data_IF_315085884070
#
_entry.id   IF_315085884070
#
_cell.length_a   1.000
_cell.length_b   1.000
_cell.length_c   1.000
_cell.angle_alpha   90.00
_cell.angle_beta   90.00
_cell.angle_gamma   90.00
#
_symmetry.space_group_name_H-M   'P 1'
#
loop_
_entity.id
_entity.type
_entity.pdbx_description
1 polymer ?
#
# COMPACT_ATOMS: atom_id res chain seq x y z
N UNK A 1 -53.52 9.83 -45.35
CA UNK A 1 -53.81 9.71 -43.76
C UNK A 1 -52.41 8.96 -43.23
N UNK A 2 -52.07 7.90 -43.71
CA UNK A 2 -50.86 6.95 -42.58
C UNK A 2 -49.42 7.32 -43.34
N UNK A 3 -49.08 7.80 -44.67
CA UNK A 3 -47.82 8.45 -45.19
C UNK A 3 -47.66 9.48 -44.62
N UNK A 4 -48.10 10.92 -44.37
CA UNK A 4 -47.86 11.96 -43.60
C UNK A 4 -47.50 11.43 -42.29
N UNK A 5 -48.08 10.74 -41.70
CA UNK A 5 -47.63 10.57 -39.86
C UNK A 5 -46.62 9.37 -39.80
N UNK A 6 -46.13 8.61 -41.27
CA UNK A 6 -44.75 7.80 -40.92
C UNK A 6 -43.30 9.40 -41.28
N UNK A 7 -43.87 10.09 -41.90
CA UNK A 7 -42.95 11.33 -42.52
C UNK A 7 -42.25 12.03 -41.27
N UNK A 8 -43.89 12.84 -40.58
CA UNK A 8 -43.53 13.19 -39.01
C UNK A 8 -42.64 12.90 -38.00
N UNK A 9 -42.72 11.57 -37.91
CA UNK A 9 -42.28 10.58 -36.59
C UNK A 9 -40.18 10.69 -37.52
N UNK A 10 -40.14 10.41 -38.74
CA UNK A 10 -39.03 10.28 -39.00
C UNK A 10 -38.22 11.52 -39.00
N UNK A 11 -39.18 12.82 -39.37
CA UNK A 11 -38.37 14.20 -39.17
C UNK A 11 -38.09 14.44 -37.42
N UNK A 12 -39.06 14.20 -37.13
CA UNK A 12 -38.71 14.22 -35.43
C UNK A 12 -37.68 13.29 -35.11
N UNK A 13 -37.36 12.32 -35.00
CA UNK A 13 -36.20 11.30 -35.24
C UNK A 13 -34.79 12.11 -35.46
N UNK A 14 -34.65 12.43 -36.85
CA UNK A 14 -33.58 13.33 -37.11
C UNK A 14 -33.39 14.53 -36.46
N UNK A 15 -34.10 15.57 -35.99
CA UNK A 15 -34.59 16.28 -35.08
C UNK A 15 -33.74 16.36 -33.66
N UNK A 16 -34.38 14.57 -33.38
CA UNK A 16 -34.05 14.82 -32.14
C UNK A 16 -32.12 14.52 -32.30
N UNK A 17 -31.41 13.60 -32.74
CA UNK A 17 -30.46 12.79 -32.96
C UNK A 17 -29.66 14.05 -33.17
N UNK A 18 -29.78 15.01 -34.03
CA UNK A 18 -28.98 16.35 -34.36
C UNK A 18 -28.70 17.01 -33.53
N UNK A 19 -29.92 17.47 -32.17
CA UNK A 19 -29.63 18.12 -31.24
C UNK A 19 -29.05 17.51 -30.10
N UNK A 20 -29.10 16.00 -29.86
CA UNK A 20 -28.41 15.24 -29.46
C UNK A 20 -26.66 15.50 -29.61
N UNK A 21 -26.67 15.12 -30.98
CA UNK A 21 -25.12 15.41 -31.36
C UNK A 21 -24.78 17.04 -31.04
N UNK A 22 -25.07 18.22 -31.34
CA UNK A 22 -25.01 19.07 -30.85
C UNK A 22 -24.40 19.25 -29.24
N UNK A 23 -25.45 18.86 -28.51
CA UNK A 23 -25.00 18.76 -27.07
C UNK A 23 -24.33 17.87 -26.56
N UNK A 24 -23.83 16.71 -27.02
CA UNK A 24 -22.63 16.08 -27.04
C UNK A 24 -21.54 16.94 -27.67
N UNK A 25 -21.53 17.27 -28.79
CA UNK A 25 -20.20 18.22 -29.05
C UNK A 25 -19.03 19.30 -28.01
N UNK A 26 -20.72 19.95 -27.36
CA UNK A 26 -20.53 21.25 -26.47
C UNK A 26 -19.77 20.98 -25.14
N UNK A 27 -20.50 19.27 -24.49
CA UNK A 27 -20.03 18.54 -23.51
C UNK A 27 -18.77 18.16 -23.54
N UNK A 28 -18.64 17.58 -24.90
CA UNK A 28 -16.99 17.35 -25.38
C UNK A 28 -15.89 18.46 -25.20
N UNK A 29 -16.36 19.78 -25.88
CA UNK A 29 -15.55 20.99 -25.29
C UNK A 29 -15.79 21.46 -24.32
N UNK A 30 -16.43 21.62 -23.38
CA UNK A 30 -16.52 21.76 -22.03
C UNK A 30 -15.62 20.94 -21.68
N UNK A 31 -15.51 19.86 -21.57
CA UNK A 31 -14.65 18.56 -20.72
C UNK A 31 -13.16 19.13 -21.15
N UNK A 32 -12.93 19.00 -22.51
CA UNK A 32 -11.29 20.14 -22.69
C UNK A 32 -11.15 21.10 -22.17
N UNK A 33 -11.94 22.11 -22.42
CA UNK A 33 -11.93 23.52 -21.64
C UNK A 33 -11.44 22.86 -20.12
N UNK A 34 -11.96 22.39 -19.07
CA UNK A 34 -11.68 21.83 -18.21
C UNK A 34 -10.46 21.00 -17.73
N UNK A 35 -10.12 20.15 -19.02
CA UNK A 35 -8.79 19.49 -18.86
C UNK A 35 -7.68 20.52 -18.72
N UNK A 36 -7.48 21.61 -19.78
CA UNK A 36 -6.69 22.02 -20.19
C UNK A 36 -6.47 23.12 -18.87
N UNK A 37 -7.56 23.37 -18.27
CA UNK A 37 -7.67 24.32 -16.88
C UNK A 37 -6.53 23.28 -16.13
N UNK A 38 -6.75 22.34 -15.68
CA UNK A 38 -6.17 21.59 -14.71
C UNK A 38 -4.93 21.47 -15.05
N UNK A 39 -3.97 21.45 -16.72
CA UNK A 39 -3.04 21.48 -16.77
C UNK A 39 -2.84 22.73 -16.36
N UNK A 40 -2.90 24.17 -16.83
CA UNK A 40 -2.56 24.77 -16.08
C UNK A 40 -2.34 25.12 -15.02
N UNK A 41 -3.19 24.57 -13.63
CA UNK A 41 -2.92 24.20 -12.36
C UNK A 41 -1.96 23.82 -12.36
N UNK A 42 -1.67 22.28 -12.59
CA UNK A 42 -0.48 21.20 -12.55
C UNK A 42 0.70 22.01 -12.61
N UNK A 43 0.83 22.92 -13.48
CA UNK A 43 1.92 23.65 -14.42
C UNK A 43 2.09 24.50 -13.16
N UNK A 44 1.25 25.71 -12.67
CA UNK A 44 1.59 26.26 -11.57
C UNK A 44 1.88 25.66 -9.94
N UNK A 45 1.01 24.60 -9.93
CA UNK A 45 1.94 23.71 -8.47
C UNK A 45 3.50 23.42 -8.51
N UNK A 46 3.61 23.00 -9.79
CA UNK A 46 4.92 22.68 -10.12
C UNK A 46 5.94 23.63 -9.76
N UNK A 47 5.75 24.54 -10.16
CA UNK A 47 6.53 26.47 -10.37
C UNK A 47 6.88 26.07 -8.63
N UNK A 48 8.37 26.77 -8.18
CA UNK A 48 8.74 27.39 -7.16
C UNK A 48 8.66 27.98 -6.72
N UNK A 49 7.86 28.91 -7.42
CA UNK A 49 7.76 30.55 -7.11
C UNK A 49 6.14 30.01 -5.50
N UNK A 50 5.92 31.51 -5.44
CA UNK A 50 5.19 31.55 -4.30
C UNK A 50 3.66 31.16 -4.97
N UNK A 51 2.57 30.60 -4.62
CA UNK A 51 1.36 30.54 -4.98
C UNK A 51 0.61 31.58 -4.97
N UNK A 52 0.13 32.88 -6.08
CA UNK A 52 -0.99 33.71 -5.75
C UNK A 52 -2.43 32.80 -6.16
N UNK A 53 -3.41 33.04 -5.29
CA UNK A 53 -5.00 32.44 -5.85
C UNK A 53 -5.22 31.69 -5.62
N UNK A 54 -4.26 30.61 -4.08
CA UNK A 54 -4.88 29.21 -3.53
C UNK A 54 -5.81 28.86 -3.51
N UNK A 55 -6.93 29.47 -2.90
CA UNK A 55 -8.24 29.43 -2.93
C UNK A 55 -9.07 28.94 -4.30
N UNK A 56 -9.11 29.86 -5.69
CA UNK A 56 -9.23 29.61 -6.79
C UNK A 56 -8.65 28.21 -7.30
N UNK A 57 -7.26 27.95 -7.26
CA UNK A 57 -6.91 26.79 -7.91
C UNK A 57 -7.21 25.92 -6.88
N UNK A 58 -7.62 25.47 -5.43
CA UNK A 58 -8.61 25.08 -4.91
C UNK A 58 -9.68 24.32 -5.17
N UNK A 59 -10.50 25.51 -5.84
CA UNK A 59 -11.89 25.43 -6.26
C UNK A 59 -11.67 24.86 -7.39
N UNK A 60 -10.93 25.02 -8.40
CA UNK A 60 -11.02 24.48 -9.56
C UNK A 60 -10.58 22.54 -9.70
N UNK A 61 -9.60 23.02 -8.40
CA UNK A 61 -9.23 21.36 -8.38
C UNK A 61 -10.58 20.13 -8.32
N UNK A 62 -11.16 20.94 -6.96
CA UNK A 62 -12.38 20.56 -6.02
C UNK A 62 -13.62 20.01 -7.57
N UNK A 63 -13.82 21.12 -8.29
CA UNK A 63 -14.78 20.92 -9.42
C UNK A 63 -14.42 19.89 -10.13
N UNK A 64 -13.08 19.73 -10.31
CA UNK A 64 -12.46 18.72 -10.75
C UNK A 64 -13.16 17.28 -11.07
N UNK A 65 -12.88 17.07 -9.36
CA UNK A 65 -13.70 15.55 -9.08
C UNK A 65 -15.53 15.60 -9.19
N UNK A 66 -15.98 16.63 -9.75
CA UNK A 66 -17.81 16.47 -9.80
C UNK A 66 -17.77 16.09 -11.34
N UNK A 67 -16.84 15.97 -11.74
CA UNK A 67 -16.99 15.63 -12.97
C UNK A 67 -17.28 14.21 -13.14
N UNK A 68 -18.27 13.66 -14.50
CA UNK A 68 -18.28 12.17 -14.85
C UNK A 68 -17.52 11.43 -15.65
N UNK A 69 -16.74 12.49 -16.26
CA UNK A 69 -15.76 11.62 -16.73
C UNK A 69 -14.39 11.51 -15.74
N UNK A 70 -13.41 10.00 -16.10
CA UNK A 70 -12.39 9.65 -15.56
C UNK A 70 -11.10 10.53 -15.52
N UNK A 71 -11.38 10.75 -16.35
CA UNK A 71 -10.07 11.79 -17.14
C UNK A 71 -9.88 12.98 -16.00
N UNK A 72 -10.59 13.71 -16.30
CA UNK A 72 -10.78 15.07 -15.34
C UNK A 72 -10.60 14.73 -14.05
N UNK A 73 -10.97 13.40 -13.57
CA UNK A 73 -10.94 13.15 -11.95
C UNK A 73 -9.39 13.04 -11.72
N UNK A 74 -9.19 11.98 -12.57
CA UNK A 74 -7.75 11.69 -11.87
C UNK A 74 -6.58 13.08 -12.59
N UNK A 75 -6.77 13.75 -13.47
CA UNK A 75 -5.86 15.00 -13.56
C UNK A 75 -6.46 16.03 -11.99
N UNK A 76 -7.46 15.76 -12.01
CA UNK A 76 -7.90 16.56 -10.33
C UNK A 76 -7.34 15.77 -9.56
N UNK A 77 -7.47 14.49 -9.31
CA UNK A 77 -6.71 13.86 -8.09
C UNK A 77 -5.08 14.06 -7.97
N UNK A 78 -4.57 13.97 -9.45
CA UNK A 78 -2.94 14.41 -9.66
C UNK A 78 -2.64 15.90 -8.97
N UNK A 79 -3.29 17.24 -9.34
CA UNK A 79 -3.16 18.35 -8.69
C UNK A 79 -3.59 18.59 -7.80
N UNK A 80 -5.07 17.96 -6.61
CA UNK A 80 -4.75 17.63 -5.45
C UNK A 80 -3.37 17.56 -4.91
N UNK A 81 -3.05 16.20 -5.37
CA UNK A 81 -1.88 15.68 -4.54
C UNK A 81 -0.54 16.84 -4.41
N UNK A 82 -0.63 17.31 -5.37
CA UNK A 82 0.49 18.23 -5.63
C UNK A 82 0.67 19.35 -4.74
N UNK A 83 -0.89 20.00 -4.62
CA UNK A 83 -1.25 20.98 -3.72
C UNK A 83 -0.96 21.08 -2.53
N UNK A 84 -1.39 19.40 -1.90
CA UNK A 84 -0.96 19.33 -0.61
C UNK A 84 0.08 18.97 -0.11
N UNK A 85 1.00 18.78 -0.99
CA UNK A 85 2.66 18.82 -0.89
C UNK A 85 3.05 20.26 -0.91
N UNK A 86 2.15 21.63 -1.36
CA UNK A 86 2.44 22.66 -0.99
C UNK A 86 2.16 23.01 0.24
N UNK A 87 1.48 22.95 0.83
CA UNK A 87 1.11 23.21 2.30
C UNK A 87 1.85 23.63 2.82
N UNK A 88 2.23 24.31 3.73
CA UNK A 88 3.17 24.72 4.86
C UNK A 88 2.90 24.18 6.57
N UNK A 89 1.44 23.59 6.31
CA UNK A 89 1.40 23.15 7.44
C UNK A 89 0.24 21.81 7.19
N UNK A 90 0.94 20.38 8.21
CA UNK A 90 0.52 19.77 8.09
C UNK A 90 -1.08 19.27 8.04
N UNK A 91 -1.69 19.82 8.44
CA UNK A 91 -3.24 20.07 9.19
C UNK A 91 -3.76 20.71 7.82
N UNK A 92 -3.38 21.39 6.87
CA UNK A 92 -4.06 21.71 5.94
C UNK A 92 -4.03 20.79 4.69
N UNK A 93 -2.90 19.84 4.87
CA UNK A 93 -3.07 19.30 3.68
C UNK A 93 -3.83 17.84 4.02
N UNK A 94 -3.78 17.61 5.12
CA UNK A 94 -4.85 16.86 5.90
C UNK A 94 -6.09 16.66 5.60
N UNK A 95 -6.33 18.09 5.72
CA UNK A 95 -7.96 18.13 5.33
C UNK A 95 -8.99 17.23 4.49
N UNK A 96 -7.76 16.88 3.14
CA UNK A 96 -7.76 16.56 1.86
C UNK A 96 -8.15 14.81 1.99
N UNK A 97 -7.36 14.56 3.10
CA UNK A 97 -7.42 12.93 3.17
C UNK A 97 -8.86 12.22 2.82
N UNK A 98 -9.75 12.60 3.66
CA UNK A 98 -10.76 12.36 3.30
C UNK A 98 -11.54 11.85 1.86
N UNK A 99 -10.64 12.50 1.10
CA UNK A 99 -11.17 12.45 -0.50
C UNK A 99 -10.34 11.33 -1.08
N UNK A 100 -8.90 11.41 -0.99
CA UNK A 100 -8.09 10.44 -0.96
C UNK A 100 -9.03 8.98 -0.89
N UNK A 101 -9.12 8.87 0.14
CA UNK A 101 -10.33 7.89 1.01
C UNK A 101 -11.05 7.18 0.04
N UNK A 102 -12.32 8.37 0.06
CA UNK A 102 -12.95 8.44 -0.97
C UNK A 102 -13.25 7.51 -2.05
N UNK A 103 -12.36 8.47 -2.93
CA UNK A 103 -11.83 7.77 -4.92
C UNK A 103 -11.23 6.85 -4.48
N UNK A 104 -10.09 6.43 -3.57
CA UNK A 104 -9.78 4.70 -3.17
C UNK A 104 -10.89 3.49 -3.17
N UNK A 105 -11.88 3.98 -2.36
CA UNK A 105 -13.26 3.29 -2.06
C UNK A 105 -13.93 3.09 -3.33
N UNK A 106 -14.56 4.19 -4.08
CA UNK A 106 -15.48 4.46 -4.79
C UNK A 106 -15.46 4.64 -6.31
N UNK A 107 -14.34 4.88 -6.80
CA UNK A 107 -13.67 5.89 -8.10
C UNK A 107 -13.63 3.73 -8.93
N UNK A 108 -12.91 4.22 -10.19
CA UNK A 108 -12.23 3.72 -11.38
C UNK A 108 -11.38 2.80 -10.28
N UNK A 109 -10.72 1.74 -10.97
CA UNK A 109 -9.64 1.06 -10.54
C UNK A 109 -8.26 2.05 -11.22
N UNK A 110 -8.00 2.43 -11.99
CA UNK A 110 -7.19 3.21 -12.49
C UNK A 110 -6.59 4.57 -11.55
N UNK A 111 -8.08 5.20 -10.66
CA UNK A 111 -7.88 6.50 -9.73
C UNK A 111 -7.75 5.55 -8.49
N UNK A 112 -8.43 4.47 -8.16
CA UNK A 112 -8.38 3.65 -6.96
C UNK A 112 -6.49 3.64 -6.46
N UNK A 113 -6.00 3.12 -7.50
CA UNK A 113 -4.56 2.67 -7.60
C UNK A 113 -4.16 4.11 -7.31
N UNK A 114 -4.42 5.24 -8.13
CA UNK A 114 -3.60 6.57 -8.00
C UNK A 114 -4.16 7.00 -6.71
N UNK A 115 -5.03 6.78 -5.98
CA UNK A 115 -5.33 7.45 -4.81
C UNK A 115 -4.57 6.55 -3.37
N UNK A 116 -4.53 5.59 -3.67
CA UNK A 116 -3.52 4.44 -2.47
C UNK A 116 -1.82 5.21 -3.05
N UNK A 117 -1.26 5.58 -3.96
CA UNK A 117 -0.22 5.90 -3.92
C UNK A 117 0.15 7.37 -3.46
N UNK A 118 -0.81 8.16 -4.11
CA UNK A 118 -0.77 9.32 -3.30
C UNK A 118 -0.73 9.49 -1.55
N UNK A 119 -1.69 8.87 -1.15
CA UNK A 119 -1.92 8.08 0.79
C UNK A 119 -0.60 7.91 0.96
N UNK A 120 0.37 7.07 0.07
CA UNK A 120 1.45 6.75 0.51
C UNK A 120 2.66 8.04 0.63
N UNK A 121 2.69 8.38 -0.28
CA UNK A 121 2.93 9.97 -0.02
C UNK A 121 2.47 11.24 0.54
N UNK A 122 1.27 10.66 1.16
CA UNK A 122 1.00 11.88 2.13
C UNK A 122 1.88 11.59 3.60
N UNK A 123 1.66 10.09 3.50
CA UNK A 123 2.45 8.77 5.17
C UNK A 123 3.92 9.60 4.87
N UNK A 124 4.58 9.96 3.59
CA UNK A 124 5.91 9.68 3.26
C UNK A 124 6.31 11.16 3.60
N UNK A 125 5.09 12.31 3.65
CA UNK A 125 5.75 13.51 3.11
C UNK A 125 5.60 13.85 4.87
N UNK A 126 4.21 13.93 4.63
CA UNK A 126 3.57 14.59 6.15
C UNK A 126 3.96 13.95 7.65
N UNK A 127 4.27 14.64 8.71
CA UNK A 127 3.96 13.83 10.15
C UNK A 127 2.44 13.89 10.75
N UNK A 128 1.84 12.75 10.25
CA UNK A 128 0.61 11.93 10.79
C UNK A 128 0.88 11.94 12.48
N UNK A 129 1.78 12.88 13.47
CA UNK A 129 1.55 12.67 14.42
C UNK A 129 -0.01 12.35 15.51
N UNK A 130 -0.30 10.86 15.78
CA UNK A 130 -1.12 10.63 16.83
C UNK A 130 -1.20 11.54 17.67
N UNK A 131 -2.00 12.55 17.68
CA UNK A 131 -2.01 13.77 18.99
C UNK A 131 -2.97 12.73 20.29
N UNK A 132 -2.35 11.72 20.50
CA UNK A 132 -2.34 11.15 21.74
C UNK A 132 -2.29 12.50 22.64
N UNK A 133 -2.78 12.93 22.75
CA UNK A 133 -2.81 13.71 24.60
C UNK A 133 -1.33 13.97 25.44
N UNK A 134 -0.54 14.57 24.81
CA UNK A 134 0.55 14.84 26.01
C UNK A 134 0.27 16.42 26.32
N UNK A 135 -0.70 16.45 27.60
CA UNK A 135 -0.70 17.33 28.50
C UNK A 135 -1.76 18.63 27.90
N UNK A 136 -2.93 17.50 28.52
CA UNK A 136 -4.22 18.86 28.73
C UNK A 136 -4.67 18.62 30.12
N UNK A 137 -5.64 18.61 31.28
CA UNK A 137 -5.57 18.49 32.10
C UNK A 137 -6.71 17.47 31.74
N UNK A 138 -6.99 16.72 33.42
CA UNK A 138 -8.17 15.54 33.12
C UNK A 138 -9.33 16.05 33.70
N UNK A 139 -9.67 17.06 33.15
CA UNK A 139 -11.37 17.52 33.77
C UNK A 139 -11.96 18.64 32.91
N UNK A 140 -13.54 17.80 32.17
CA UNK A 140 -14.17 18.10 31.96
C UNK A 140 -14.45 17.32 29.97
N UNK A 141 -15.79 16.74 29.88
CA UNK A 141 -16.62 16.74 28.71
C UNK A 141 -16.15 15.64 27.72
N UNK A 142 -16.41 14.10 28.15
CA UNK A 142 -16.47 13.38 27.30
C UNK A 142 -17.33 13.66 25.91
N UNK A 143 -16.76 13.36 24.89
CA UNK A 143 -17.23 12.64 23.46
C UNK A 143 -16.02 12.07 22.68
N UNK A 144 -15.72 10.59 23.34
CA UNK A 144 -14.36 10.15 23.11
C UNK A 144 -15.30 9.61 21.22
N UNK A 145 -15.20 10.62 20.58
CA UNK A 145 -15.16 10.35 18.93
C UNK A 145 -14.16 9.82 18.39
N UNK A 146 -13.94 7.85 18.98
CA UNK A 146 -12.95 7.24 18.28
C UNK A 146 -12.57 7.26 16.87
N UNK A 147 -12.41 8.85 16.18
CA UNK A 147 -12.49 9.14 14.69
C UNK A 147 -10.59 7.96 14.26
N UNK A 148 -10.40 7.52 13.80
CA UNK A 148 -8.71 6.80 13.30
C UNK A 148 -8.25 8.11 12.51
N UNK A 149 -6.91 7.91 14.05
CA UNK A 149 -6.08 8.99 13.12
C UNK A 149 -5.76 8.96 11.43
N UNK A 150 -5.51 10.00 10.46
CA UNK A 150 -5.25 9.82 9.04
C UNK A 150 -4.52 8.68 8.90
N UNK A 151 -2.92 8.07 9.96
CA UNK A 151 -3.05 7.81 9.57
C UNK A 151 -3.02 5.94 10.01
N UNK A 152 -3.79 5.94 10.89
CA UNK A 152 -4.31 4.45 10.95
C UNK A 152 -5.13 3.99 10.03
N UNK A 153 -5.98 4.79 8.95
CA UNK A 153 -6.45 4.83 8.53
C UNK A 153 -6.10 3.97 7.26
N UNK A 154 -5.07 5.10 6.64
CA UNK A 154 -3.95 4.88 5.48
C UNK A 154 -4.07 3.23 5.84
N UNK A 155 -3.00 3.16 7.02
CA UNK A 155 -2.67 1.64 7.49
C UNK A 155 -3.13 0.58 7.24
N UNK A 156 -4.56 0.57 7.90
CA UNK A 156 -5.73 -0.29 8.11
C UNK A 156 -5.85 -0.45 6.18
N UNK A 157 -6.16 0.66 4.96
CA UNK A 157 -6.60 0.26 4.10
C UNK A 157 -5.27 -0.56 3.36
N UNK A 158 -3.75 -0.07 3.24
CA UNK A 158 -2.68 -0.70 2.86
C UNK A 158 -2.91 -2.14 2.90
N UNK A 159 -3.05 -2.33 4.21
CA UNK A 159 -3.61 -3.83 5.33
C UNK A 159 -4.58 -4.56 4.15
N UNK A 160 -5.21 -4.03 4.26
CA UNK A 160 -6.31 -4.73 3.36
C UNK A 160 -6.66 -4.81 2.11
N UNK A 161 -5.70 -3.94 1.46
CA UNK A 161 -5.04 -4.64 -0.12
C UNK A 161 -3.67 -5.40 -0.27
N UNK A 162 -3.58 -5.97 0.55
CA UNK A 162 -2.35 -6.84 0.43
C UNK A 162 -2.51 -8.05 -0.19
N UNK A 163 -3.90 -8.56 -0.11
CA UNK A 163 -4.82 -9.52 -0.47
C UNK A 163 -5.64 -8.73 -1.64
N UNK A 164 -5.54 -8.25 -2.48
CA UNK A 164 -6.52 -7.20 -3.31
C UNK A 164 -6.57 -8.55 -4.57
N UNK A 165 -7.37 -8.62 -5.57
CA UNK A 165 -7.52 -9.41 -6.56
C UNK A 165 -6.35 -9.38 -7.49
N UNK A 166 -6.39 -7.59 -7.60
CA UNK A 166 -5.79 -7.02 -8.99
C UNK A 166 -4.35 -6.90 -8.22
N UNK A 167 -3.55 -7.02 -9.25
CA UNK A 167 -1.48 -7.34 -9.02
C UNK A 167 -1.56 -5.87 -8.43
N UNK A 168 -1.63 -5.28 -9.19
CA UNK A 168 -1.10 -3.89 -9.11
C UNK A 168 -1.57 -3.14 -7.68
N UNK A 169 -2.94 -3.04 -7.29
CA UNK A 169 -3.47 -2.80 -5.99
C UNK A 169 -2.19 -3.55 -4.81
N UNK A 170 -2.64 -4.81 -5.43
CA UNK A 170 -1.68 -5.90 -4.20
C UNK A 170 0.36 -4.83 -3.82
N UNK A 171 0.62 -5.14 -5.01
CA UNK A 171 2.18 -4.25 -5.46
C UNK A 171 1.97 -2.87 -5.00
N UNK A 172 1.35 -1.59 -4.83
CA UNK A 172 1.28 -0.60 -4.90
C UNK A 172 1.20 -0.70 -2.69
N UNK A 173 -0.02 -1.84 -2.38
CA UNK A 173 0.01 -1.61 -0.64
C UNK A 173 1.34 -2.08 -0.36
N UNK A 174 1.55 -3.47 -0.77
CA UNK A 174 2.91 -3.94 -0.04
C UNK A 174 4.38 -3.09 -0.13
N UNK A 175 4.43 -2.36 -1.35
CA UNK A 175 5.49 -0.93 -1.86
C UNK A 175 5.15 0.30 -0.76
N UNK A 176 4.25 0.56 -0.38
CA UNK A 176 4.04 1.48 0.24
C UNK A 176 3.80 1.20 1.80
N UNK A 177 3.87 0.09 2.23
CA UNK A 177 4.21 -0.37 3.42
C UNK A 177 5.87 -0.73 3.54
N UNK A 178 6.50 -1.07 2.49
CA UNK A 178 8.00 -1.38 2.95
C UNK A 178 8.50 0.13 2.78
N UNK A 179 8.22 0.93 1.95
CA UNK A 179 8.74 1.97 1.94
C UNK A 179 8.65 2.70 3.22
N UNK A 180 7.50 2.80 3.82
CA UNK A 180 6.68 3.20 4.86
C UNK A 180 7.40 2.90 6.56
N UNK A 181 7.66 1.39 6.76
CA UNK A 181 8.64 0.99 7.34
C UNK A 181 10.21 1.42 7.11
N UNK A 182 10.81 1.34 6.04
CA UNK A 182 12.08 1.30 6.15
C UNK A 182 12.49 3.07 6.44
N UNK A 183 11.39 3.75 5.89
CA UNK A 183 11.59 5.19 6.36
C UNK A 183 11.68 5.52 7.52
N UNK A 184 10.97 4.56 8.71
CA UNK A 184 10.57 5.03 9.77
C UNK A 184 9.05 6.44 9.83
N UNK A 185 8.31 5.90 8.98
CA UNK A 185 7.18 6.71 9.23
C UNK A 185 6.17 5.83 9.65
N UNK A 186 5.93 4.71 9.60
CA UNK A 186 5.18 3.35 10.66
C UNK A 186 5.91 3.06 11.49
N UNK A 187 5.17 2.15 12.82
CA UNK A 187 5.97 1.56 13.62
C UNK A 187 6.24 0.23 13.23
N UNK A 188 7.66 -0.60 12.90
CA UNK A 188 7.60 -1.91 12.59
C UNK A 188 6.94 -3.02 13.63
N UNK A 189 6.02 -3.57 13.21
CA UNK A 189 5.09 -4.32 14.10
C UNK A 189 5.64 -5.82 13.00
N UNK A 190 5.62 -6.58 14.17
CA UNK A 190 5.90 -8.41 13.59
C UNK A 190 4.48 -8.94 12.66
N UNK A 191 3.52 -8.07 13.19
CA UNK A 191 2.97 -8.77 12.12
C UNK A 191 2.33 -8.38 10.69
N UNK A 192 2.75 -6.66 10.20
CA UNK A 192 2.98 -6.51 9.06
C UNK A 192 4.16 -6.71 8.50
N UNK A 193 4.94 -7.26 9.08
CA UNK A 193 6.30 -8.14 8.49
C UNK A 193 6.03 -9.54 8.25
N UNK A 194 5.02 -10.12 9.40
CA UNK A 194 4.45 -11.75 8.83
C UNK A 194 3.75 -11.53 7.74
N UNK A 195 2.45 -10.13 7.62
CA UNK A 195 2.05 -10.32 6.58
C UNK A 195 2.43 -9.77 5.25
N UNK A 196 3.79 -9.36 5.29
CA UNK A 196 4.40 -9.13 3.93
C UNK A 196 5.46 -10.59 3.55
N UNK A 197 5.72 -11.18 4.46
CA UNK A 197 6.84 -12.36 4.42
C UNK A 197 5.64 -13.50 3.52
N UNK A 198 4.30 -13.74 4.09
CA UNK A 198 3.42 -14.54 3.80
C UNK A 198 3.00 -14.37 2.10
N UNK A 199 2.93 -12.68 2.01
CA UNK A 199 2.04 -12.37 0.38
C UNK A 199 3.09 -12.36 -0.53
N UNK A 200 4.97 -12.62 -0.25
CA UNK A 200 6.40 -12.48 -0.67
C UNK A 200 6.07 -14.35 -0.75
N UNK A 201 6.05 -15.19 -0.49
CA UNK A 201 5.71 -16.70 -0.39
C UNK A 201 4.92 -17.03 -0.93
N UNK A 202 4.18 -16.37 -1.21
CA UNK A 202 2.38 -16.91 -1.59
C UNK A 202 2.57 -17.31 -3.24
N UNK A 203 2.55 -18.46 -3.43
CA UNK A 203 2.39 -19.18 -4.84
C UNK A 203 1.68 -18.32 -5.76
N UNK A 204 0.87 -18.02 -5.42
CA UNK A 204 -0.65 -16.64 -6.63
C UNK A 204 0.25 -15.32 -6.97
N UNK A 205 1.37 -15.18 -5.78
CA UNK A 205 2.48 -13.72 -6.31
C UNK A 205 3.40 -14.13 -6.97
N UNK A 206 3.70 -15.18 -7.91
CA UNK A 206 4.78 -16.05 -8.15
C UNK A 206 5.30 -15.32 -9.49
N UNK A 207 4.61 -14.72 -10.32
CA UNK A 207 4.55 -13.80 -11.66
C UNK A 207 4.26 -12.07 -11.73
N UNK A 208 4.16 -11.93 -10.36
CA UNK A 208 4.14 -10.33 -9.88
C UNK A 208 5.44 -9.81 -9.56
N UNK A 209 6.34 -9.67 -10.60
CA UNK A 209 7.93 -9.35 -11.04
C UNK A 209 8.12 -8.28 -10.21
N UNK A 210 7.61 -7.36 -9.81
CA UNK A 210 7.41 -5.82 -9.47
C UNK A 210 7.69 -6.13 -7.92
N UNK A 211 6.61 -6.87 -7.32
CA UNK A 211 6.17 -6.89 -6.01
C UNK A 211 7.52 -8.14 -5.85
N UNK A 212 7.88 -9.24 -6.39
CA UNK A 212 8.78 -10.42 -5.84
C UNK A 212 10.03 -8.97 -5.89
N UNK A 213 10.74 -8.16 -6.64
CA UNK A 213 11.97 -7.52 -7.29
C UNK A 213 11.37 -6.90 -5.55
N UNK A 214 10.79 -6.04 -5.53
CA UNK A 214 10.45 -4.37 -4.73
C UNK A 214 10.67 -5.36 -2.69
N UNK A 215 10.33 -6.77 -2.91
CA UNK A 215 9.99 -7.61 -1.53
C UNK A 215 11.61 -7.53 -1.20
N UNK A 216 12.50 -8.37 -2.79
CA UNK A 216 13.62 -8.81 -2.06
C UNK A 216 14.50 -7.82 -1.89
N UNK A 217 14.57 -6.78 -2.55
CA UNK A 217 15.52 -5.17 -1.96
C UNK A 217 15.11 -5.38 -0.79
N UNK A 218 13.76 -4.99 -0.32
CA UNK A 218 12.88 -4.30 1.05
C UNK A 218 14.05 -5.00 1.94
N UNK A 219 13.23 -6.71 2.14
CA UNK A 219 13.88 -7.12 3.58
C UNK A 219 14.86 -7.47 3.93
N UNK A 220 16.67 -7.61 2.92
CA UNK A 220 17.34 -8.03 3.35
C UNK A 220 17.99 -6.07 3.76
N UNK A 221 17.43 -5.16 3.47
CA UNK A 221 18.00 -3.97 3.78
C UNK A 221 17.49 -3.29 4.80
N UNK A 222 16.38 -3.50 4.93
CA UNK A 222 15.40 -3.39 6.41
C UNK A 222 16.17 -4.56 7.68
N UNK A 223 16.29 -5.56 7.11
CA UNK A 223 16.98 -6.65 8.14
C UNK A 223 18.22 -5.83 8.87
N UNK A 224 19.32 -5.68 7.66
CA UNK A 224 20.77 -4.71 7.56
C UNK A 224 20.79 -3.91 8.53
N UNK A 225 19.63 -2.71 8.69
CA UNK A 225 19.40 -1.78 9.09
C UNK A 225 19.70 -1.45 11.13
N UNK A 226 19.43 -2.53 11.86
CA UNK A 226 19.57 -2.68 12.90
C UNK A 226 19.37 -4.47 13.48
N UNK A 227 19.91 -4.09 15.06
CA UNK A 227 19.26 -5.47 15.57
C UNK A 227 18.01 -5.70 16.08
N UNK A 228 17.12 -4.53 16.27
CA UNK A 228 16.00 -4.55 16.77
C UNK A 228 15.10 -4.97 15.42
N UNK A 229 15.44 -4.29 14.25
CA UNK A 229 14.77 -5.34 12.73
C UNK A 229 15.28 -6.87 12.62
N UNK A 230 16.24 -7.06 12.98
CA UNK A 230 16.41 -8.66 12.87
C UNK A 230 15.68 -9.22 13.74
N UNK A 231 15.25 -8.73 15.43
CA UNK A 231 14.81 -9.46 16.10
C UNK A 231 13.03 -9.40 15.50
N UNK A 232 12.72 -8.13 15.18
CA UNK A 232 11.14 -8.18 14.73
C UNK A 232 11.27 -9.22 13.66
N UNK A 233 12.14 -9.80 12.64
CA UNK A 233 11.79 -10.59 11.90
C UNK A 233 11.84 -12.35 12.21
N UNK A 234 12.30 -11.97 13.62
CA UNK A 234 12.01 -13.54 14.43
C UNK A 234 11.09 -13.56 14.79
N UNK A 235 10.25 -12.80 15.31
CA UNK A 235 8.93 -13.02 16.22
C UNK A 235 7.76 -12.69 14.66
N UNK A 236 8.39 -12.19 13.69
CA UNK A 236 7.38 -12.23 12.46
C UNK A 236 7.27 -13.68 11.69
N UNK A 237 8.35 -14.38 11.85
CA UNK A 237 8.36 -15.68 11.46
C UNK A 237 7.77 -16.58 12.04
N UNK A 238 7.68 -16.86 13.54
CA UNK A 238 7.12 -17.44 14.21
C UNK A 238 5.66 -17.16 14.23
N UNK A 239 5.08 -16.14 14.11
CA UNK A 239 3.53 -15.24 13.84
C UNK A 239 3.46 -16.29 12.67
N UNK A 240 4.13 -15.93 11.82
CA UNK A 240 3.84 -16.85 9.86
C UNK A 240 3.64 -18.20 9.88
N UNK A 241 4.94 -18.77 10.45
CA UNK A 241 4.52 -20.40 10.62
C UNK A 241 3.32 -20.93 11.64
N UNK A 242 3.21 -20.23 12.85
CA UNK A 242 1.36 -20.17 13.66
C UNK A 242 0.67 -20.32 12.54
N UNK A 243 0.39 -19.15 12.09
CA UNK A 243 -0.43 -19.04 10.52
C UNK A 243 -0.51 -20.05 9.89
N UNK A 244 0.23 -20.27 9.12
CA UNK A 244 0.35 -21.74 8.10
C UNK A 244 0.15 -22.97 8.89
N UNK A 245 0.57 -23.29 9.85
CA UNK A 245 0.20 -24.50 10.65
C UNK A 245 -1.10 -24.44 10.76
N UNK A 246 -2.41 -22.87 11.39
CA UNK A 246 -3.36 -23.09 11.82
C UNK A 246 -4.17 -23.19 10.51
N UNK A 247 -3.77 -23.11 8.83
CA UNK A 247 -4.51 -22.57 7.80
C UNK A 247 -4.99 -23.74 7.67
N UNK A 248 -6.69 -23.85 6.85
CA UNK A 248 -7.19 -25.03 6.28
C UNK A 248 -6.35 -25.07 4.83
N UNK A 249 -7.14 -26.37 4.96
CA UNK A 249 -6.11 -26.71 3.31
C UNK A 249 -6.57 -26.22 2.26
N UNK A 250 -7.78 -25.21 2.47
CA UNK A 250 -8.33 -24.91 1.28
C UNK A 250 -7.92 -23.74 1.02
N UNK A 251 -7.02 -22.91 2.36
CA UNK A 251 -6.41 -21.91 1.87
C UNK A 251 -5.12 -21.40 1.38
N UNK A 252 -5.41 -20.18 0.59
CA UNK A 252 -4.16 -19.61 -0.31
C UNK A 252 -3.21 -19.74 0.44
N UNK A 253 -2.77 -19.54 1.87
CA UNK A 253 -1.60 -19.43 2.96
C UNK A 253 -1.13 -20.79 3.12
N UNK A 254 -2.32 -21.84 2.81
CA UNK A 254 -1.58 -22.87 2.69
C UNK A 254 -0.59 -23.90 2.02
N UNK A 255 -0.37 -23.10 0.95
CA UNK A 255 0.28 -23.67 -0.32
C UNK A 255 1.96 -22.72 -0.10
N UNK A 256 2.30 -21.86 0.95
CA UNK A 256 3.05 -21.58 0.87
C UNK A 256 3.83 -22.32 1.61
N UNK A 257 5.10 -22.51 1.36
CA UNK A 257 6.85 -23.26 1.47
C UNK A 257 7.12 -22.73 2.62
N UNK A 258 7.09 -23.62 3.97
CA UNK A 258 7.54 -22.69 5.20
C UNK A 258 8.61 -23.29 5.23
N UNK A 259 9.36 -24.32 5.13
CA UNK A 259 11.30 -24.53 5.09
C UNK A 259 11.67 -23.44 3.77
N UNK A 260 11.32 -23.03 2.96
CA UNK A 260 11.69 -21.47 1.57
C UNK A 260 11.43 -20.78 2.86
N UNK A 261 10.91 -20.30 3.08
CA UNK A 261 10.42 -19.12 3.89
C UNK A 261 11.45 -18.96 5.12
N UNK A 262 11.57 -20.07 6.31
CA UNK A 262 12.37 -20.15 6.62
C UNK A 262 14.10 -20.08 6.43
N UNK A 263 14.32 -20.25 5.48
CA UNK A 263 15.85 -20.89 5.20
C UNK A 263 16.10 -19.13 4.65
N UNK A 264 15.29 -18.71 4.28
CA UNK A 264 15.34 -17.48 3.78
C UNK A 264 15.31 -16.28 4.76
N UNK A 265 14.44 -16.46 5.57
CA UNK A 265 14.34 -15.54 6.90
C UNK A 265 15.81 -15.69 7.97
N UNK A 266 16.15 -16.49 7.89
CA UNK A 266 17.58 -17.21 8.99
C UNK A 266 18.32 -16.59 8.29
N UNK A 267 18.88 -16.48 6.43
CA UNK A 267 19.44 -15.91 6.22
C UNK A 267 19.22 -14.30 6.28
N UNK A 268 18.25 -13.70 6.37
CA UNK A 268 17.93 -12.64 6.58
C UNK A 268 18.65 -11.75 8.26
N UNK A 269 18.63 -12.59 9.30
CA UNK A 269 18.58 -12.39 10.54
C UNK A 269 20.80 -13.17 10.64
N UNK A 270 21.25 -13.56 9.54
CA UNK A 270 22.47 -13.40 9.68
C UNK A 270 23.50 -14.22 10.68
N UNK A 271 22.32 -16.10 10.71
CA UNK A 271 22.68 -16.50 11.47
C UNK A 271 23.53 -17.66 11.38
N UNK A 272 24.63 -17.64 10.31
CA UNK A 272 25.95 -17.96 10.35
C UNK A 272 26.70 -17.37 11.23
N UNK A 273 26.29 -17.05 12.42
CA UNK A 273 27.45 -16.78 13.55
C UNK A 273 27.47 -17.40 14.74
N UNK A 274 25.81 -17.50 14.99
CA UNK A 274 25.29 -18.17 16.46
C UNK A 274 24.34 -19.02 16.93
N UNK A 275 24.59 -20.76 17.05
CA UNK A 275 23.90 -21.59 17.71
C UNK A 275 22.84 -21.08 18.24
N UNK A 276 22.64 -20.11 19.35
CA UNK A 276 21.90 -19.95 20.27
C UNK A 276 20.60 -19.22 19.63
N UNK A 277 20.66 -18.27 18.58
CA UNK A 277 19.69 -17.87 18.48
C UNK A 277 18.71 -18.42 17.02
N UNK A 278 19.04 -19.45 16.62
CA UNK A 278 18.42 -20.50 16.09
C UNK A 278 18.13 -21.35 16.74
N UNK A 279 18.38 -21.82 18.16
CA UNK A 279 18.22 -22.79 19.21
C UNK A 279 16.70 -21.90 19.80
N UNK A 280 16.94 -20.67 20.30
CA UNK A 280 15.71 -19.98 20.52
C UNK A 280 14.54 -20.04 19.89
N UNK A 281 14.82 -19.78 18.44
CA UNK A 281 13.83 -19.97 17.26
C UNK A 281 12.93 -20.52 17.34
N UNK A 282 13.86 -22.02 17.00
CA UNK A 282 13.51 -22.96 16.90
C UNK A 282 12.65 -23.97 18.43
N UNK A 283 13.19 -23.55 19.52
CA UNK A 283 12.00 -23.65 20.89
C UNK A 283 10.72 -22.99 20.39
N UNK A 284 10.35 -22.26 20.06
CA UNK A 284 9.36 -21.58 19.89
C UNK A 284 8.33 -21.98 18.86
N UNK A 285 9.23 -22.54 17.64
CA UNK A 285 8.42 -22.75 16.18
C UNK A 285 7.81 -23.89 16.69
N UNK A 286 6.32 -24.23 16.38
CA UNK A 286 5.26 -25.26 16.05
C UNK A 286 6.23 -26.46 16.06
N UNK A 287 6.10 -27.53 17.05
CA UNK A 287 6.37 -29.22 16.62
C UNK A 287 6.56 -29.72 15.82
N UNK A 288 5.56 -29.43 14.70
CA UNK A 288 5.54 -30.09 13.13
C UNK A 288 6.31 -29.52 12.35
N UNK A 289 7.02 -27.94 12.67
CA UNK A 289 8.07 -27.68 11.56
C UNK A 289 9.21 -27.98 12.40
N UNK A 290 10.06 -28.22 13.47
CA UNK A 290 11.04 -28.84 14.06
C UNK A 290 11.59 -29.49 13.39
N UNK A 291 11.35 -31.32 12.79
CA UNK A 291 11.46 -31.58 11.99
C UNK A 291 11.96 -31.26 10.54
N UNK A 292 11.43 -30.55 9.92
CA UNK A 292 11.73 -29.61 8.18
C UNK A 292 12.48 -28.91 8.62
N UNK A 293 12.64 -28.08 9.58
CA UNK A 293 13.74 -26.91 9.82
C UNK A 293 14.94 -27.45 10.17
N UNK A 294 14.86 -28.54 11.01
CA UNK A 294 16.33 -29.47 11.64
C UNK A 294 17.27 -30.19 10.20
N UNK A 295 16.16 -30.44 9.41
CA UNK A 295 16.89 -31.54 8.20
C UNK A 295 17.81 -31.05 7.30
N UNK A 296 17.57 -29.90 7.01
CA UNK A 296 18.21 -29.48 5.62
C UNK A 296 19.71 -28.97 6.32
N UNK A 297 19.39 -27.61 7.72
CA UNK A 297 20.07 -27.14 8.70
C UNK A 297 21.09 -27.79 9.23
N UNK A 298 20.99 -29.20 9.34
CA UNK A 298 21.72 -30.28 9.50
C UNK A 298 22.34 -30.73 8.44
N UNK A 299 22.12 -30.81 7.64
CA UNK A 299 22.57 -31.57 5.69
C UNK A 299 23.88 -30.57 5.77
N UNK A 300 23.38 -29.51 5.74
CA UNK A 300 24.25 -28.48 5.02
C UNK A 300 25.56 -28.35 6.02
N UNK A 301 26.18 -29.26 6.80
CA UNK A 301 27.41 -29.12 7.99
C UNK A 301 28.08 -30.19 6.99
N UNK A 302 29.09 -29.65 6.47
CA UNK A 302 30.76 -30.52 5.93
C UNK A 302 30.77 -31.45 7.07
N UNK A 303 30.69 -32.86 7.06
CA UNK A 303 30.83 -33.40 8.15
C UNK A 303 32.53 -34.18 8.15
N UNK A 304 33.18 -33.14 7.85
CA UNK A 304 34.57 -33.81 7.68
C UNK A 304 35.23 -32.99 8.89
N UNK A 305 34.94 -31.79 8.99
CA UNK A 305 35.68 -30.96 9.89
C UNK A 305 35.51 -31.57 11.58
N UNK A 306 34.47 -31.56 11.84
CA UNK A 306 34.33 -31.96 13.52
C UNK A 306 34.75 -33.67 14.37
N UNK A 307 35.17 -34.18 13.16
CA UNK A 307 35.65 -35.40 13.53
C UNK A 307 37.49 -35.47 13.74
N UNK A 308 37.86 -33.75 12.75
CA UNK A 308 39.99 -34.00 13.59
C UNK A 308 40.33 -33.67 14.53
N UNK A 309 38.78 -32.58 14.99
CA UNK A 309 39.41 -31.90 16.47
C UNK A 309 39.01 -32.49 17.65
N UNK A 310 38.82 -33.86 17.79
CA UNK A 310 38.84 -34.98 18.88
C UNK A 310 39.99 -35.86 18.54
N UNK A 311 40.76 -36.33 18.00
CA UNK A 311 41.82 -37.36 18.02
C UNK A 311 43.12 -36.56 18.50
N UNK A 312 43.94 -35.19 18.92
CA UNK A 312 45.06 -34.91 19.52
C UNK A 312 45.10 -34.38 20.87
N UNK A 313 44.13 -35.04 21.54
CA UNK A 313 44.43 -35.17 23.04
C UNK A 313 44.83 -36.76 23.57
N UNK A 314 46.09 -37.00 23.31
CA UNK A 314 46.77 -37.36 24.89
C UNK A 314 47.88 -37.09 24.92
#
# INVERSE_FOLDING_TARGET
MALNAIEGVKLSEEEHEDEANIANEESLKQTEAKLRALEVVEALLSHKGELSDRQQIQMAVLNGFTSSNSVLRASALQCLSVLCLREKEDDEALRFLPLFVQVCGNDTAELRLMAMKCMVDFLMAFRMEDRSSEGENPEENGNDSTTPSGKALILSLLLDNLLHSDSEMRTVAAEGLARLLFCARIEAEPEILSKLLLLFFNPATEDDDLHRQSMSVFFPAFAARSQTNRSLFEEALILTLNAISSAPSVSPIASVDPVEMSLYTFYLLEVCSGIVASLNILLRVPTSFLSLTLAPTLAQRPTAEANRRFGDLK
#
